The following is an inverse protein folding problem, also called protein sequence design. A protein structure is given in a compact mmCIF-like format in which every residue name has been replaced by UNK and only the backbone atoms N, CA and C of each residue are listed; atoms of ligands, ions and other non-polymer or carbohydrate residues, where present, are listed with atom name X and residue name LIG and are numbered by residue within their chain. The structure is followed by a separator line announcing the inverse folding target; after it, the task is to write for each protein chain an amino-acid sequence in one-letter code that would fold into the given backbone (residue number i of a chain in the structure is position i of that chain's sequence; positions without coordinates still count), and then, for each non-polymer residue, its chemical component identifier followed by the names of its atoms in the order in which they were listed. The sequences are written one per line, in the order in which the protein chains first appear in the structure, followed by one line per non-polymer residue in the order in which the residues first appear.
data_IF_241436843136
#
_entry.id   IF_241436843136
#
_cell.length_a   1.000
_cell.length_b   1.000
_cell.length_c   1.000
_cell.angle_alpha   90.00
_cell.angle_beta   90.00
_cell.angle_gamma   90.00
#
_symmetry.space_group_name_H-M   'P 1'
#
loop_
_entity.id
_entity.type
_entity.pdbx_description
1 polymer ?
#
# COMPACT_ATOMS: atom_id res chain seq x y z
N UNK A 1 4.99 -15.49 14.95
CA UNK A 1 5.03 -14.38 15.27
C UNK A 1 5.20 -13.24 14.59
N UNK A 2 6.61 -13.24 13.95
CA UNK A 2 7.29 -12.04 12.88
C UNK A 2 6.69 -12.46 11.39
N UNK A 3 6.54 -13.90 11.35
CA UNK A 3 6.13 -14.89 10.09
C UNK A 3 4.46 -14.51 9.66
N UNK A 4 3.57 -14.28 10.65
CA UNK A 4 2.41 -14.10 10.82
C UNK A 4 2.19 -12.68 10.62
N UNK A 5 2.56 -11.84 10.99
CA UNK A 5 2.50 -10.15 10.96
C UNK A 5 2.95 -9.91 9.17
N UNK A 6 3.80 -10.91 9.13
CA UNK A 6 4.34 -10.52 7.44
C UNK A 6 2.90 -11.25 6.55
N UNK A 7 2.72 -12.10 6.70
CA UNK A 7 1.64 -13.07 6.11
C UNK A 7 0.19 -12.37 5.66
N UNK A 8 0.20 -11.50 7.12
CA UNK A 8 -1.07 -10.08 7.52
C UNK A 8 -0.80 -9.16 6.40
N UNK A 9 0.34 -8.56 6.38
CA UNK A 9 0.70 -7.17 5.50
C UNK A 9 0.43 -7.64 4.19
N UNK A 10 0.85 -9.23 3.61
CA UNK A 10 0.62 -9.18 2.07
C UNK A 10 -0.46 -9.45 1.75
N UNK A 11 -1.22 -10.10 2.49
CA UNK A 11 -2.58 -9.94 2.47
C UNK A 11 -3.52 -8.81 2.40
N UNK A 12 -3.15 -8.13 3.06
CA UNK A 12 -4.02 -6.84 3.36
C UNK A 12 -3.28 -6.01 2.06
N UNK A 13 -2.50 -5.91 1.39
CA UNK A 13 -1.71 -5.49 -0.28
C UNK A 13 -2.50 -5.97 -1.04
N UNK A 14 -2.85 -7.49 -0.95
CA UNK A 14 -3.59 -8.01 -2.18
C UNK A 14 -5.05 -7.88 -2.65
N UNK A 15 -5.73 -7.23 -0.97
CA UNK A 15 -6.88 -7.88 -0.92
C UNK A 15 -7.29 -5.75 -0.90
N UNK A 16 -6.76 -4.90 -0.36
CA UNK A 16 -7.28 -3.22 -0.63
C UNK A 16 -6.90 -3.04 -2.08
N UNK A 17 -5.88 -3.62 -3.08
CA UNK A 17 -5.37 -3.51 -4.27
C UNK A 17 -4.65 -2.00 -4.44
N UNK A 18 -5.43 -0.75 -3.85
CA UNK A 18 -5.21 0.45 -4.21
C UNK A 18 -4.67 1.19 -3.01
N UNK A 19 -3.30 2.05 -3.11
CA UNK A 19 -2.62 2.53 -1.72
C UNK A 19 -3.12 3.90 -2.71
N UNK A 20 -2.43 4.81 -1.05
CA UNK A 20 -1.75 6.26 -1.39
C UNK A 20 -0.32 5.89 -1.22
N UNK A 21 0.12 6.42 -2.39
CA UNK A 21 1.46 6.27 -2.34
C UNK A 21 1.87 7.85 -2.02
N UNK A 22 3.06 8.56 -1.36
CA UNK A 22 3.21 9.72 -0.69
C UNK A 22 4.47 9.44 -1.07
N UNK A 23 4.81 10.64 -2.05
CA UNK A 23 6.33 11.43 -2.55
C UNK A 23 6.55 12.89 -2.14
N UNK A 24 8.14 13.08 -2.06
CA UNK A 24 8.18 13.86 -1.28
C UNK A 24 8.55 14.86 -2.50
N UNK A 25 8.18 16.21 -2.71
CA UNK A 25 8.87 17.57 -3.82
C UNK A 25 9.27 18.24 -3.27
N UNK A 26 9.63 19.30 -3.82
CA UNK A 26 10.34 20.65 -3.24
C UNK A 26 9.27 21.56 -2.64
N UNK A 27 8.33 21.34 -2.38
CA UNK A 27 7.16 22.18 -1.73
C UNK A 27 6.28 21.27 -0.67
N UNK A 28 6.85 20.06 -0.51
CA UNK A 28 6.16 19.25 0.91
C UNK A 28 6.17 17.86 0.40
N UNK A 29 5.29 17.16 0.51
CA UNK A 29 4.42 15.62 0.41
C UNK A 29 3.64 15.74 -0.34
N UNK A 30 3.62 14.74 -1.09
CA UNK A 30 2.03 14.68 -1.94
C UNK A 30 1.73 13.19 -2.31
N UNK A 31 0.54 12.79 -1.52
CA UNK A 31 -0.12 11.46 -1.90
C UNK A 31 -1.08 11.46 -3.39
N UNK A 32 -1.19 10.44 -4.13
CA UNK A 32 -1.61 9.84 -4.62
C UNK A 32 -2.26 8.71 -4.55
N UNK A 33 -3.18 7.80 -5.65
CA UNK A 33 -3.62 6.63 -5.34
C UNK A 33 -3.18 6.03 -6.76
N UNK A 34 -2.63 4.64 -6.54
CA UNK A 34 -2.24 3.72 -7.44
C UNK A 34 -2.57 2.28 -7.16
N UNK A 35 -2.68 1.34 -8.40
CA UNK A 35 -3.03 0.19 -8.31
C UNK A 35 -1.64 -0.30 -7.86
N UNK A 36 -1.52 -1.11 -6.53
CA UNK A 36 -0.37 -1.95 -6.25
C UNK A 36 -0.42 -3.46 -6.97
N UNK A 37 0.53 -3.55 -7.13
CA UNK A 37 0.62 -4.54 -7.85
C UNK A 37 1.69 -5.98 -6.82
N UNK A 38 1.32 -6.93 -6.09
CA UNK A 38 2.50 -7.39 -5.17
C UNK A 38 3.46 -8.74 -6.02
N UNK A 39 4.47 -8.84 -5.89
CA UNK A 39 5.29 -9.83 -5.78
C UNK A 39 5.66 -10.03 -4.52
N UNK A 40 5.08 -11.12 -3.58
CA UNK A 40 5.54 -11.18 -2.25
C UNK A 40 6.97 -12.40 -2.55
N UNK A 41 6.96 -13.18 -3.61
CA UNK A 41 8.42 -13.73 -3.94
C UNK A 41 9.23 -12.46 -3.75
N UNK A 42 9.66 -11.59 -4.24
CA UNK A 42 10.16 -10.66 -5.10
C UNK A 42 10.63 -9.94 -3.94
N UNK A 43 9.45 -9.86 -2.72
CA UNK A 43 9.49 -8.79 -1.68
C UNK A 43 9.31 -7.15 -2.01
N UNK A 44 8.76 -6.91 -3.07
CA UNK A 44 8.48 -5.86 -3.79
C UNK A 44 7.14 -5.82 -4.29
N UNK A 45 6.58 -4.91 -4.27
CA UNK A 45 5.56 -4.00 -4.92
C UNK A 45 5.93 -3.43 -6.14
N UNK A 46 4.91 -3.56 -7.45
CA UNK A 46 5.28 -2.57 -8.67
C UNK A 46 3.85 -1.98 -8.46
N UNK A 47 4.14 -0.74 -9.44
CA UNK A 47 3.09 0.04 -10.01
C UNK A 47 3.35 0.52 -11.48
N UNK A 48 2.07 0.28 -12.53
CA UNK A 48 2.30 1.08 -13.76
C UNK A 48 1.94 2.94 -13.61
N UNK A 49 3.09 3.94 -14.25
CA UNK A 49 2.85 4.38 -14.18
C UNK A 49 2.99 5.78 -15.32
N UNK A 50 2.72 6.81 -15.50
CA UNK A 50 2.46 7.74 -16.95
C UNK A 50 3.82 8.98 -16.65
N UNK A 51 4.55 8.39 -17.45
CA UNK A 51 6.33 9.36 -17.58
C UNK A 51 5.35 10.99 -17.88
N UNK A 52 4.40 11.48 -18.38
CA UNK A 52 3.91 12.90 -17.81
C UNK A 52 3.49 13.08 -16.60
N UNK A 53 2.96 12.23 -15.57
CA UNK A 53 3.17 13.10 -14.25
C UNK A 53 4.37 12.88 -13.51
N UNK A 54 4.73 13.74 -12.74
CA UNK A 54 5.76 14.41 -11.82
C UNK A 54 6.13 13.77 -10.84
N UNK A 55 5.76 11.86 -11.08
CA UNK A 55 6.35 10.88 -9.93
C UNK A 55 7.99 10.39 -10.08
N UNK A 56 8.26 10.38 -11.33
CA UNK A 56 9.47 9.64 -11.67
C UNK A 56 10.43 10.85 -11.22
N UNK A 57 10.26 11.84 -11.61
CA UNK A 57 11.21 13.05 -11.45
C UNK A 57 11.24 13.39 -9.27
N UNK A 58 10.27 13.43 -8.78
CA UNK A 58 10.02 13.19 -7.54
C UNK A 58 10.62 12.23 -6.76
N UNK A 59 10.67 10.68 -7.13
CA UNK A 59 10.86 9.59 -6.93
C UNK A 59 12.57 9.39 -7.52
N UNK A 60 13.31 10.17 -8.51
CA UNK A 60 14.45 9.68 -8.31
C UNK A 60 15.12 10.60 -7.81
N UNK A 61 14.68 12.02 -7.54
CA UNK A 61 15.35 13.35 -6.47
C UNK A 61 14.98 12.61 -5.06
N UNK A 62 13.93 11.99 -4.82
CA UNK A 62 13.61 11.33 -3.17
C UNK A 62 13.21 10.03 -3.20
N UNK A 63 13.76 8.99 -3.10
CA UNK A 63 13.49 7.44 -3.10
C UNK A 63 12.63 7.21 -2.09
N UNK A 64 12.76 7.40 -1.08
CA UNK A 64 12.00 7.25 0.22
C UNK A 64 10.50 8.28 -0.12
N UNK A 65 9.49 6.41 0.03
CA UNK A 65 8.27 6.65 -0.48
C UNK A 65 7.64 6.06 0.62
N UNK A 66 6.32 6.21 1.06
CA UNK A 66 5.06 5.62 2.11
C UNK A 66 4.09 5.54 1.05
N UNK A 67 3.49 4.05 1.44
CA UNK A 67 2.46 3.72 1.20
C UNK A 67 1.50 3.45 2.10
N UNK A 68 -0.29 3.74 2.12
CA UNK A 68 -0.66 3.49 3.02
C UNK A 68 -1.85 2.68 2.67
N UNK A 69 -2.64 1.79 2.40
CA UNK A 69 -3.31 1.16 2.38
C UNK A 69 -4.57 1.17 3.32
N UNK A 70 -5.78 1.09 2.76
CA UNK A 70 -7.26 1.35 3.95
C UNK A 70 -8.06 -0.30 2.98
N UNK A 71 -8.15 -1.13 4.31
CA UNK A 71 -8.76 -2.21 3.44
C UNK A 71 -10.36 -2.18 4.65
N UNK A 72 -11.07 -1.32 4.30
CA UNK A 72 -11.49 -0.84 4.88
C UNK A 72 -12.67 -2.35 5.49
N UNK A 73 -13.38 -3.05 4.65
CA UNK A 73 -13.61 -4.65 4.76
C UNK A 73 -13.45 -5.14 6.43
N UNK A 74 -12.19 -5.29 6.05
CA UNK A 74 -11.64 -5.84 7.36
C UNK A 74 -11.23 -4.68 8.31
N UNK A 75 -11.43 -3.42 8.27
CA UNK A 75 -10.65 -2.17 8.84
C UNK A 75 -9.75 -2.71 9.39
N UNK A 76 -8.70 -2.77 8.69
CA UNK A 76 -7.10 -3.39 8.32
C UNK A 76 -6.33 -1.82 7.43
N UNK A 77 -5.56 -0.96 8.24
CA UNK A 77 -4.49 -0.02 7.80
C UNK A 77 -3.53 -0.76 8.18
N UNK A 78 -2.91 -0.23 6.64
CA UNK A 78 -1.33 -0.51 6.79
C UNK A 78 -0.50 0.51 6.27
N UNK A 79 0.34 1.24 6.69
CA UNK A 79 1.71 1.91 6.34
C UNK A 79 3.12 1.33 6.17
N UNK A 80 3.26 1.32 5.01
CA UNK A 80 4.98 0.97 4.20
C UNK A 80 5.85 1.99 3.84
N UNK A 81 6.55 2.24 4.83
CA UNK A 81 7.81 2.80 4.38
C UNK A 81 8.95 2.03 3.84
N UNK A 82 9.13 2.32 2.63
CA UNK A 82 10.28 1.86 1.73
C UNK A 82 11.16 3.01 0.61
N UNK A 83 12.04 1.90 -0.50
CA UNK A 83 12.80 2.96 -1.46
C UNK A 83 11.76 2.31 -2.42
N UNK A 84 11.33 3.57 -3.50
CA UNK A 84 10.76 3.27 -4.87
C UNK A 84 12.01 3.58 -5.56
N UNK A 85 12.38 2.89 -6.83
CA UNK A 85 13.01 3.38 -8.08
C UNK A 85 12.02 3.27 -9.73
N UNK A 86 12.18 4.36 -10.48
CA UNK A 86 11.37 4.25 -11.66
C UNK A 86 12.04 3.96 -12.27
N UNK A 87 11.83 3.01 -13.71
CA UNK A 87 12.17 2.91 -15.05
C UNK A 87 11.59 2.29 -15.90
N UNK A 88 12.11 2.46 -17.13
CA UNK A 88 11.61 2.16 -18.66
C UNK A 88 11.60 0.92 -18.35
N UNK A 89 10.80 -0.19 -18.09
CA UNK A 89 11.15 -1.90 -17.76
C UNK A 89 9.92 -2.49 -18.60
N UNK A 90 10.10 -2.51 -19.92
CA UNK A 90 8.77 -2.94 -20.97
C UNK A 90 8.71 -4.49 -20.78
N UNK A 91 9.52 -5.63 -20.07
CA UNK A 91 9.66 -6.64 -19.88
C UNK A 91 9.00 -7.02 -18.39
N UNK A 92 9.03 -5.81 -17.52
CA UNK A 92 8.42 -6.01 -16.03
C UNK A 92 6.88 -5.44 -16.54
N UNK A 93 6.38 -4.81 -17.68
CA UNK A 93 5.39 -3.83 -18.05
C UNK A 93 4.57 -4.97 -18.75
N UNK A 94 5.22 -5.76 -19.42
CA UNK A 94 4.40 -6.91 -20.07
C UNK A 94 3.89 -7.97 -18.97
N UNK A 95 4.74 -8.43 -17.74
CA UNK A 95 4.36 -9.30 -16.96
C UNK A 95 3.25 -9.12 -16.01
N UNK A 96 3.31 -7.47 -15.88
CA UNK A 96 2.11 -6.72 -14.87
C UNK A 96 0.54 -6.06 -16.20
N UNK A 97 1.06 -6.32 -17.06
CA UNK A 97 -0.29 -5.95 -17.67
C UNK A 97 -1.36 -6.36 -18.01
N UNK A 98 -2.69 -5.84 -17.73
CA UNK A 98 -3.29 -6.30 -18.59
C UNK A 98 -4.54 -5.18 -19.44
N UNK A 99 -5.40 -5.61 -20.12
CA UNK A 99 -6.17 -5.37 -21.04
C UNK A 99 -6.92 -3.95 -20.26
N UNK A 100 -7.65 -3.78 -19.46
CA UNK A 100 -7.81 -2.55 -18.89
C UNK A 100 -7.06 -1.73 -18.68
N UNK A 101 -5.68 -1.55 -18.74
CA UNK A 101 -5.13 -0.58 -18.52
C UNK A 101 -4.66 0.23 -19.98
N UNK A 102 -5.10 -0.35 -21.20
CA UNK A 102 -5.01 -0.04 -22.05
C UNK A 102 -5.82 1.69 -22.49
N UNK A 103 -6.55 1.52 -21.24
CA UNK A 103 -7.51 3.15 -21.45
C UNK A 103 -6.49 4.13 -21.04
N UNK A 104 -5.31 3.76 -20.29
CA UNK A 104 -4.18 4.89 -20.02
C UNK A 104 -3.25 4.81 -21.31
N UNK A 105 -2.67 3.62 -21.69
CA UNK A 105 -1.63 3.27 -22.55
C UNK A 105 -2.28 2.82 -23.77
N UNK A 106 -2.78 3.78 -24.83
CA UNK A 106 -2.74 3.06 -25.75
C UNK A 106 -1.76 2.18 -26.96
N UNK A 107 -0.95 2.21 -26.79
CA UNK A 107 0.43 1.21 -27.27
C UNK A 107 0.44 0.53 -26.63
N UNK A 108 -0.30 -0.31 -25.83
CA UNK A 108 -0.09 -1.60 -24.53
C UNK A 108 1.28 -1.29 -23.72
N UNK A 109 2.21 -2.30 -23.15
CA UNK A 109 3.01 -2.73 -22.63
C UNK A 109 4.32 -1.85 -23.02
N UNK A 110 4.56 -1.94 -24.32
CA UNK A 110 5.42 -1.17 -25.27
C UNK A 110 5.56 0.57 -25.19
N UNK A 111 3.87 0.82 -24.44
CA UNK A 111 3.57 2.38 -24.90
C UNK A 111 4.73 3.44 -24.27
N UNK A 112 5.46 4.45 -25.15
CA UNK A 112 6.44 5.17 -24.39
C UNK A 112 6.24 5.79 -23.35
N UNK A 113 5.03 6.41 -23.29
CA UNK A 113 4.74 6.47 -21.88
C UNK A 113 4.53 6.02 -20.52
N UNK A 114 4.54 4.89 -20.24
CA UNK A 114 4.64 3.55 -19.94
C UNK A 114 6.07 3.48 -18.78
N UNK A 115 5.99 3.88 -17.22
CA UNK A 115 6.89 3.70 -16.72
C UNK A 115 6.46 2.19 -15.76
N UNK A 116 7.51 1.64 -14.94
CA UNK A 116 7.26 0.99 -13.89
C UNK A 116 7.76 1.63 -12.57
N UNK A 117 7.13 1.35 -11.39
CA UNK A 117 7.64 1.97 -9.89
C UNK A 117 7.96 0.60 -9.66
N UNK A 118 9.02 0.45 -8.85
CA UNK A 118 9.63 -1.11 -8.16
C UNK A 118 9.89 -0.37 -6.40
N UNK A 119 8.90 -0.92 -5.73
CA UNK A 119 9.07 -0.29 -4.22
C UNK A 119 9.26 -1.15 -3.33
N UNK A 120 9.82 -1.41 -2.44
CA UNK A 120 11.20 -2.47 -1.60
C UNK A 120 10.63 -1.60 -0.26
N UNK A 121 10.06 -2.48 0.25
CA UNK A 121 9.33 -2.23 1.80
C UNK A 121 10.43 -2.41 2.60
N UNK A 122 11.02 -1.60 3.61
CA UNK A 122 11.78 -1.73 5.07
C UNK A 122 10.95 -1.76 6.18
N UNK A 123 9.88 -1.14 5.84
CA UNK A 123 9.12 -0.96 7.26
C UNK A 123 7.59 -1.08 7.29
N UNK A 124 7.02 -2.07 8.26
CA UNK A 124 5.55 -1.94 8.33
C UNK A 124 4.77 -1.43 9.33
N UNK A 125 4.25 -0.98 9.06
CA UNK A 125 2.68 -1.21 10.87
C UNK A 125 1.40 -1.12 10.03
N UNK A 126 0.93 -2.41 10.69
CA UNK A 126 -0.70 -2.34 10.45
C UNK A 126 -1.25 -2.07 11.76
N UNK A 127 -2.44 -1.79 11.61
CA UNK A 127 -4.03 -1.26 12.61
C UNK A 127 -4.94 -2.38 11.67
N UNK A 128 -4.61 -3.59 12.75
CA UNK A 128 -5.90 -4.47 12.60
C UNK A 128 -6.81 -4.00 13.37
N UNK A 129 -8.24 -3.51 13.01
CA UNK A 129 -9.59 -3.54 13.72
C UNK A 129 -10.20 -4.76 14.23
N UNK A 130 -10.80 -4.67 15.36
CA UNK A 130 -11.67 -5.97 16.02
C UNK A 130 -12.10 -6.23 14.90
N UNK A 131 -12.28 -7.76 15.36
CA UNK A 131 -12.90 -9.25 14.18
C UNK A 131 -14.02 -8.82 13.87
N UNK A 132 -14.94 -8.38 14.52
CA UNK A 132 -16.74 -8.31 14.44
C UNK A 132 -16.86 -6.92 14.83
N UNK A 133 -17.20 -6.07 14.23
CA UNK A 133 -18.90 -5.03 14.63
C UNK A 133 -20.01 -5.39 15.90
N UNK A 134 -19.96 -6.46 15.74
CA UNK A 134 -20.83 -6.74 17.21
C UNK A 134 -20.06 -6.54 18.40
N UNK A 135 -18.55 -7.15 18.67
CA UNK A 135 -18.15 -7.08 19.46
C UNK A 135 -17.65 -5.27 19.75
N UNK A 136 -17.50 -4.77 18.53
CA UNK A 136 -17.16 -3.02 18.99
C UNK A 136 -18.55 -2.60 19.70
N UNK A 137 -19.67 -2.66 19.23
CA UNK A 137 -20.92 -2.29 19.36
C UNK A 137 -21.63 -2.81 20.93
N UNK A 138 -21.08 -3.93 21.05
CA UNK A 138 -21.13 -4.37 22.46
C UNK A 138 -20.37 -3.59 23.37
N UNK A 139 -19.24 -3.61 23.29
CA UNK A 139 -18.22 -2.96 24.39
C UNK A 139 -18.43 -1.46 24.01
N UNK A 140 -18.88 -1.00 23.18
CA UNK A 140 -19.10 0.91 23.72
C UNK A 140 -20.72 0.62 24.13
N UNK A 141 -21.94 -0.05 24.29
CA UNK A 141 -22.46 0.09 25.01
C UNK A 141 -22.69 -0.40 26.07
N UNK A 142 -21.75 -1.36 26.82
CA UNK A 142 -20.74 -1.49 28.22
C UNK A 142 -19.98 -0.42 28.78
N UNK A 143 -18.71 0.25 27.68
CA UNK A 143 -18.21 1.33 28.28
C UNK A 143 -19.10 2.58 28.54
N UNK A 144 -20.36 2.63 27.95
CA UNK A 144 -20.97 3.66 28.42
C UNK A 144 -22.22 3.77 29.60
N UNK A 145 -22.19 2.50 30.31
CA UNK A 145 -22.80 1.99 31.21
C UNK A 145 -21.92 1.90 32.62
N UNK A 146 -20.81 1.19 32.12
CA UNK A 146 -19.85 1.59 33.25
C UNK A 146 -18.74 2.28 33.40
N UNK A 147 -18.29 3.63 32.46
CA UNK A 147 -17.48 4.26 32.41
C UNK A 147 -16.02 4.06 31.87
N UNK A 148 -16.18 2.77 32.06
CA UNK A 148 -15.09 2.02 31.41
C UNK A 148 -14.24 2.11 30.26
N UNK A 149 -12.99 2.21 29.61
CA UNK A 149 -12.71 2.22 28.13
C UNK A 149 -13.01 0.89 27.79
N UNK A 150 -13.69 0.92 26.70
CA UNK A 150 -14.19 -0.46 25.81
C UNK A 150 -12.74 -0.94 25.57
N UNK A 151 -13.07 -2.39 25.90
CA UNK A 151 -12.10 -3.25 25.11
C UNK A 151 -12.74 -3.77 23.74
N UNK A 152 -12.25 -2.98 22.94
CA UNK A 152 -12.45 -3.18 21.36
C UNK A 152 -11.76 -4.70 21.18
N UNK A 153 -11.26 -5.63 22.17
CA UNK A 153 -10.03 -6.51 21.66
C UNK A 153 -8.98 -5.92 21.06
N UNK A 154 -7.96 -6.24 21.20
CA UNK A 154 -6.86 -5.38 21.01
C UNK A 154 -6.60 -4.61 19.62
N UNK A 155 -6.58 -3.57 19.36
CA UNK A 155 -6.64 -2.53 17.75
C UNK A 155 -4.74 -2.90 17.81
N UNK A 156 -4.78 -3.83 17.51
CA UNK A 156 -3.07 -4.49 17.42
C UNK A 156 -2.29 -3.67 16.03
N UNK A 157 -1.80 -2.91 16.70
CA UNK A 157 -0.68 -1.93 16.17
C UNK A 157 0.43 -2.65 16.40
N UNK A 158 1.05 -3.89 14.91
CA UNK A 158 2.29 -4.41 14.67
C UNK A 158 3.04 -3.70 13.79
N UNK A 159 4.61 -3.56 14.40
CA UNK A 159 5.62 -3.04 13.65
C UNK A 159 5.99 -4.26 12.97
N UNK A 160 6.54 -4.45 11.44
CA UNK A 160 7.56 -5.59 11.00
C UNK A 160 8.10 -4.91 10.56
N UNK A 161 9.68 -5.47 10.44
CA UNK A 161 10.71 -5.18 9.58
C UNK A 161 10.55 -6.24 8.36
N UNK A 162 10.83 -5.38 7.17
CA UNK A 162 10.79 -5.69 6.08
C UNK A 162 11.96 -6.22 5.01
N UNK A 163 12.91 -5.89 5.85
CA UNK A 163 14.08 -5.72 5.10
C UNK A 163 14.99 -7.45 4.95
#
# INVERSE_FOLDING_TARGET
MQQDGEDRIWEVIGKAVICMMTTRFSGGLRARPLEAMPDRKAGCIFFLTDVRGLKDDEIEAHPDVCLVFDYAEEKAYLSLSGTAAVARDTDKARELWSEKQRVWWPGGPEDPNLLVIRFEPHRAEIWDGPASSAVAAFEFAKARLTGEKPDLGENRKSTVDMS
#
